data_IF_939771421290
#
_entry.id   IF_939771421290
#
_cell.length_a   1.000
_cell.length_b   1.000
_cell.length_c   1.000
_cell.angle_alpha   90.00
_cell.angle_beta   90.00
_cell.angle_gamma   90.00
#
_symmetry.space_group_name_H-M   'P 1'
#
loop_
_entity.id
_entity.type
_entity.pdbx_description
1 polymer ?
#
# COMPACT_ATOMS: atom_id res chain seq x y z
N UNK A 1 -1.21 27.03 3.12
CA UNK A 1 -1.96 27.89 1.81
C UNK A 1 -3.40 26.78 1.55
N UNK A 2 -4.07 27.31 1.91
CA UNK A 2 -5.47 26.12 0.77
C UNK A 2 -5.46 26.15 -0.34
N UNK A 3 -5.58 24.45 -0.34
CA UNK A 3 -5.23 24.32 -1.74
C UNK A 3 -6.53 24.92 -2.37
N UNK A 4 -7.20 25.83 -3.49
CA UNK A 4 -8.61 26.59 -3.82
C UNK A 4 -8.64 25.01 -5.04
N UNK A 5 -9.51 24.40 -5.10
CA UNK A 5 -10.08 23.68 -6.20
C UNK A 5 -10.93 24.35 -7.26
N UNK A 6 -10.12 24.23 -7.98
CA UNK A 6 -10.57 25.01 -9.73
C UNK A 6 -11.85 24.19 -10.43
N UNK A 7 -12.25 22.99 -10.41
CA UNK A 7 -13.27 22.39 -10.97
C UNK A 7 -14.37 22.32 -10.26
N UNK A 8 -15.62 22.51 -11.31
CA UNK A 8 -16.91 22.17 -10.94
C UNK A 8 -17.24 20.65 -10.69
N UNK A 9 -17.28 20.42 -9.26
CA UNK A 9 -18.11 18.83 -9.40
C UNK A 9 -19.10 18.45 -9.89
N UNK A 10 -18.66 17.17 -10.51
CA UNK A 10 -19.23 16.48 -11.58
C UNK A 10 -20.70 16.38 -10.87
N UNK A 11 -21.11 15.79 -9.58
CA UNK A 11 -22.10 15.88 -9.14
C UNK A 11 -23.14 16.89 -8.43
N UNK A 12 -22.64 18.24 -8.74
CA UNK A 12 -23.61 19.48 -8.44
C UNK A 12 -25.01 19.50 -8.55
N UNK A 13 -25.18 18.59 -9.83
CA UNK A 13 -27.28 18.79 -9.71
C UNK A 13 -27.62 17.71 -8.60
N UNK A 14 -26.95 16.75 -8.15
CA UNK A 14 -27.62 15.58 -7.28
C UNK A 14 -27.46 16.41 -5.66
N UNK A 15 -26.44 17.68 -5.51
CA UNK A 15 -26.59 18.54 -4.53
C UNK A 15 -26.84 19.58 -4.63
N UNK A 16 -28.04 20.57 -5.16
CA UNK A 16 -28.65 21.70 -4.87
C UNK A 16 -28.09 22.70 -4.06
N UNK A 17 -28.36 22.24 -2.94
CA UNK A 17 -28.04 23.25 -1.68
C UNK A 17 -26.33 23.49 -1.76
N UNK A 18 -25.90 22.73 -2.04
CA UNK A 18 -24.21 23.19 -2.17
C UNK A 18 -23.51 23.93 -2.77
N UNK A 19 -22.39 24.70 -2.78
CA UNK A 19 -21.82 25.53 -3.93
C UNK A 19 -21.18 24.16 -4.86
N UNK A 20 -20.91 24.28 -6.30
CA UNK A 20 -20.69 23.54 -7.16
C UNK A 20 -19.10 23.03 -7.04
N UNK A 21 -18.20 23.87 -6.09
CA UNK A 21 -17.05 24.37 -5.99
C UNK A 21 -17.14 23.61 -4.43
N UNK A 22 -18.41 22.95 -3.45
CA UNK A 22 -17.85 22.52 -2.00
C UNK A 22 -17.73 21.15 -2.16
N UNK A 23 -16.38 20.75 -2.15
CA UNK A 23 -16.07 19.11 -2.18
C UNK A 23 -15.79 18.89 -0.90
N UNK A 24 -16.32 17.47 -0.65
CA UNK A 24 -16.60 17.11 0.89
C UNK A 24 -17.26 18.14 1.76
N UNK A 25 -18.46 18.46 1.31
CA UNK A 25 -19.08 19.36 2.21
C UNK A 25 -18.24 20.84 2.93
N UNK A 26 -17.41 21.41 2.14
CA UNK A 26 -15.99 21.75 2.88
C UNK A 26 -15.22 20.88 4.19
N UNK A 27 -15.27 19.52 4.27
CA UNK A 27 -14.90 18.85 5.39
C UNK A 27 -13.79 17.71 4.95
N UNK A 28 -12.86 18.26 3.74
CA UNK A 28 -12.32 16.64 3.92
C UNK A 28 -11.51 16.00 4.55
N UNK A 29 -11.86 16.36 5.43
CA UNK A 29 -10.86 15.65 6.63
C UNK A 29 -11.62 13.92 7.14
N UNK A 30 -13.79 14.91 6.81
CA UNK A 30 -14.37 13.52 7.60
C UNK A 30 -15.31 13.23 6.58
N UNK A 31 -15.53 13.93 5.62
CA UNK A 31 -15.85 13.67 4.02
C UNK A 31 -15.27 13.24 2.95
N UNK A 32 -14.58 12.31 3.49
CA UNK A 32 -14.39 11.36 1.45
C UNK A 32 -15.42 11.74 0.70
N UNK A 33 -14.87 12.10 -0.74
CA UNK A 33 -15.32 12.26 -2.12
C UNK A 33 -16.05 10.83 -1.85
N UNK A 34 -17.36 10.23 -1.92
CA UNK A 34 -17.92 8.99 -1.90
C UNK A 34 -18.29 8.55 -3.20
N UNK A 35 -18.13 9.71 -4.59
CA UNK A 35 -18.53 9.58 -5.88
C UNK A 35 -17.05 9.61 -6.73
N UNK A 36 -15.70 9.59 -5.94
CA UNK A 36 -14.35 10.00 -6.62
C UNK A 36 -14.23 7.62 -6.87
N UNK A 37 -14.08 7.69 -7.95
CA UNK A 37 -12.87 6.33 -8.77
C UNK A 37 -11.81 6.79 -8.30
N UNK A 38 -11.10 5.98 -7.42
CA UNK A 38 -10.04 5.86 -6.85
C UNK A 38 -9.33 4.93 -6.33
N UNK A 39 -8.24 4.63 -6.20
CA UNK A 39 -7.33 4.15 -5.32
C UNK A 39 -7.16 4.46 -3.91
N UNK A 40 -7.29 3.88 -2.96
CA UNK A 40 -6.35 4.28 -1.59
C UNK A 40 -5.81 3.13 -0.74
N UNK A 41 -5.01 3.96 -0.62
CA UNK A 41 -4.35 3.14 0.70
C UNK A 41 -4.59 3.95 2.43
N UNK A 42 -4.80 2.49 2.62
CA UNK A 42 -5.42 2.43 4.10
C UNK A 42 -4.27 2.11 5.08
N UNK A 43 -3.49 2.06 6.29
CA UNK A 43 -3.46 1.97 7.25
C UNK A 43 -3.71 1.66 8.59
N UNK A 44 -3.76 0.57 8.88
CA UNK A 44 -4.55 0.20 10.22
C UNK A 44 -3.70 -0.20 11.73
N UNK A 45 -4.00 -1.07 12.47
CA UNK A 45 -3.11 -1.25 13.41
C UNK A 45 -3.09 -2.81 12.60
N UNK A 46 -2.13 -3.44 12.64
CA UNK A 46 -2.13 -4.88 12.53
C UNK A 46 -3.14 -5.77 13.14
N UNK A 47 -3.87 -6.70 12.25
CA UNK A 47 -4.53 -7.66 12.47
C UNK A 47 -4.48 -8.76 13.49
N UNK A 48 -5.09 -9.19 14.51
CA UNK A 48 -4.41 -9.89 15.86
C UNK A 48 -3.21 -9.37 16.43
N UNK A 49 -2.85 -8.36 16.26
CA UNK A 49 -1.87 -8.04 16.82
C UNK A 49 -3.21 -7.28 18.38
N UNK A 50 -3.38 -8.49 19.04
CA UNK A 50 -4.14 -8.25 20.00
C UNK A 50 -3.60 -7.54 21.39
N UNK A 51 -4.22 -6.87 22.05
CA UNK A 51 -4.15 -6.67 23.32
C UNK A 51 -3.36 -6.91 24.25
N UNK A 52 -2.72 -7.94 24.12
CA UNK A 52 -1.94 -9.15 24.95
C UNK A 52 -0.34 -8.10 25.27
N UNK A 53 0.05 -7.68 23.87
CA UNK A 53 1.14 -7.62 23.56
C UNK A 53 1.56 -5.79 23.83
N UNK A 54 0.31 -5.38 24.08
CA UNK A 54 0.49 -3.57 24.15
C UNK A 54 -0.60 -3.14 25.34
N UNK A 55 0.05 -3.58 26.50
CA UNK A 55 -0.11 -2.96 28.41
C UNK A 55 0.78 -1.37 27.60
N UNK A 56 -0.27 -0.62 26.81
CA UNK A 56 0.38 1.04 27.02
C UNK A 56 -0.18 1.52 25.91
N UNK A 57 -1.48 0.91 25.02
CA UNK A 57 -1.86 1.96 23.90
C UNK A 57 -1.34 2.19 22.48
N UNK A 58 -1.28 1.11 21.81
CA UNK A 58 -1.01 1.24 20.47
C UNK A 58 -0.25 -0.07 19.85
N UNK A 59 -0.24 -0.86 18.88
CA UNK A 59 0.24 -1.71 18.27
C UNK A 59 1.14 -0.27 17.45
N UNK A 60 2.54 -0.88 17.23
CA UNK A 60 3.53 -0.04 16.85
C UNK A 60 3.68 -0.62 15.26
N UNK A 61 3.36 -1.62 15.54
CA UNK A 61 3.01 -1.95 13.75
C UNK A 61 1.96 -1.57 13.35
N UNK A 62 2.15 -1.23 11.59
CA UNK A 62 1.30 -1.19 11.16
C UNK A 62 0.87 -2.06 9.69
N UNK A 63 -0.17 -2.52 9.53
CA UNK A 63 -0.48 -3.03 8.44
C UNK A 63 -1.31 -1.90 7.16
N UNK A 64 -0.84 -2.92 5.87
CA UNK A 64 -1.21 -1.20 5.03
C UNK A 64 -1.92 -2.47 3.90
N UNK A 65 -2.99 -1.88 3.47
CA UNK A 65 -4.04 -2.62 2.41
C UNK A 65 -4.18 -1.53 1.32
N UNK A 66 -4.88 -1.96 0.07
CA UNK A 66 -5.36 -0.96 -0.89
C UNK A 66 -6.59 -1.03 -1.27
N UNK A 67 -7.29 -0.57 -1.55
CA UNK A 67 -9.01 -0.40 -2.03
C UNK A 67 -8.84 0.19 -3.04
N UNK A 68 -9.78 -0.05 -4.23
CA UNK A 68 -10.16 0.31 -5.49
C UNK A 68 -11.59 0.70 -5.31
N UNK A 69 -11.78 1.36 -5.61
CA UNK A 69 -13.29 2.05 -5.94
C UNK A 69 -14.00 2.60 -6.81
N UNK A 70 -14.84 1.68 -7.84
CA UNK A 70 -15.59 1.64 -8.59
C UNK A 70 -16.27 3.34 -8.71
N UNK A 71 -16.67 3.15 -10.18
CA UNK A 71 -17.54 4.42 -10.46
C UNK A 71 -18.77 4.43 -9.49
N UNK A 72 -19.32 2.55 -9.95
CA UNK A 72 -20.71 2.76 -8.72
C UNK A 72 -20.54 1.85 -7.41
N UNK A 73 -19.80 2.71 -7.23
CA UNK A 73 -19.26 2.61 -5.51
C UNK A 73 -18.62 1.03 -5.09
N UNK A 74 -18.40 0.48 -5.66
CA UNK A 74 -18.02 -1.12 -5.31
C UNK A 74 -17.05 -0.58 -5.10
N UNK A 75 -16.38 -1.07 -3.74
CA UNK A 75 -15.05 -1.64 -3.23
C UNK A 75 -14.38 -3.11 -3.29
N UNK A 76 -13.12 -3.05 -4.19
CA UNK A 76 -12.58 -4.28 -4.29
C UNK A 76 -11.13 -3.86 -3.01
N UNK A 77 -11.10 -5.17 -2.27
CA UNK A 77 -9.90 -5.20 -1.15
C UNK A 77 -8.67 -5.94 -1.68
N UNK A 78 -7.61 -5.59 -1.66
CA UNK A 78 -5.84 -6.00 -1.57
C UNK A 78 -5.64 -6.13 -0.52
N UNK A 79 -5.60 -6.69 0.10
CA UNK A 79 -4.78 -6.89 1.24
C UNK A 79 -3.99 -8.32 1.44
N UNK A 80 -2.81 -8.24 2.03
CA UNK A 80 -1.43 -9.44 1.97
C UNK A 80 -1.17 -10.00 3.28
N UNK A 81 -1.15 -11.18 3.26
CA UNK A 81 -1.01 -11.62 4.60
C UNK A 81 0.09 -13.10 4.64
N UNK A 82 0.47 -13.71 5.79
CA UNK A 82 0.93 -15.12 5.81
C UNK A 82 -0.57 -16.08 5.21
N UNK A 83 -0.61 -16.88 4.50
CA UNK A 83 -1.23 -18.21 4.65
C UNK A 83 -0.72 -19.27 6.45
N UNK A 84 -0.46 -19.17 6.82
CA UNK A 84 0.16 -19.50 8.38
C UNK A 84 -1.06 -18.53 9.08
N UNK A 85 -1.40 -18.79 9.98
CA UNK A 85 -2.63 -17.93 10.85
C UNK A 85 -1.48 -18.04 12.22
N UNK A 86 -1.68 -17.42 12.77
CA UNK A 86 -0.84 -17.16 14.58
C UNK A 86 0.73 -16.70 14.46
N UNK A 87 1.08 -17.06 15.73
CA UNK A 87 2.36 -16.18 15.89
C UNK A 87 3.46 -17.07 14.90
N UNK A 88 3.62 -18.19 14.60
CA UNK A 88 4.32 -18.87 13.15
C UNK A 88 4.25 -18.02 12.12
N UNK A 89 3.16 -17.67 11.52
CA UNK A 89 2.87 -16.88 10.60
C UNK A 89 3.63 -15.65 10.51
N UNK A 90 3.75 -15.14 11.29
CA UNK A 90 4.84 -14.08 11.22
C UNK A 90 6.44 -14.42 10.92
N UNK A 91 6.74 -15.47 10.87
CA UNK A 91 8.29 -15.60 10.14
C UNK A 91 8.27 -16.87 9.08
N UNK A 92 7.49 -17.68 9.12
CA UNK A 92 6.75 -18.57 8.54
C UNK A 92 5.49 -18.36 7.33
N UNK A 93 6.03 -18.77 6.06
CA UNK A 93 4.61 -19.21 5.22
C UNK A 93 4.67 -18.36 3.67
N UNK A 94 4.19 -18.10 2.78
CA UNK A 94 4.00 -17.76 1.78
C UNK A 94 2.94 -16.45 1.81
N UNK A 95 3.49 -15.28 1.47
CA UNK A 95 2.95 -14.55 0.76
C UNK A 95 1.74 -14.31 0.38
N UNK A 96 0.43 -14.13 0.89
CA UNK A 96 -1.02 -14.88 -0.15
C UNK A 96 -1.67 -13.28 0.36
N UNK A 97 -2.45 -13.65 -0.91
CA UNK A 97 -4.04 -12.20 -0.37
C UNK A 97 -4.82 -13.11 0.65
N UNK A 98 -5.38 -11.82 1.43
CA UNK A 98 -5.92 -12.42 2.63
C UNK A 98 -6.83 -11.55 2.74
N UNK A 99 -7.88 -11.85 3.64
CA UNK A 99 -9.27 -10.81 3.92
C UNK A 99 -9.12 -10.81 5.20
N UNK A 100 -9.00 -9.87 5.99
CA UNK A 100 -9.11 -9.54 6.90
C UNK A 100 -10.29 -9.19 7.85
N UNK A 101 -11.25 -9.48 8.64
CA UNK A 101 -12.64 -8.81 9.13
C UNK A 101 -12.51 -7.42 9.20
N UNK A 102 -11.43 -7.49 10.18
CA UNK A 102 -10.72 -6.11 10.56
C UNK A 102 -10.74 -4.87 9.59
N UNK A 103 -10.21 -5.20 8.46
CA UNK A 103 -9.69 -4.16 7.49
C UNK A 103 -11.35 -3.98 6.48
N UNK A 104 -12.16 -4.78 6.61
CA UNK A 104 -13.61 -4.59 5.80
C UNK A 104 -14.18 -3.76 7.03
N UNK A 105 -14.49 -4.27 8.07
CA UNK A 105 -15.05 -2.81 9.16
C UNK A 105 -14.37 -1.72 9.19
N UNK A 106 -12.65 -1.63 9.13
CA UNK A 106 -12.48 -0.19 9.19
C UNK A 106 -12.90 0.87 8.03
N UNK A 107 -13.07 -0.08 6.89
CA UNK A 107 -13.21 0.25 5.30
C UNK A 107 -15.15 0.65 5.51
N UNK A 108 -15.80 0.03 6.52
CA UNK A 108 -17.13 0.90 6.82
C UNK A 108 -17.45 1.51 7.47
N UNK A 109 -15.91 2.11 8.35
CA UNK A 109 -16.16 3.07 9.48
C UNK A 109 -16.53 2.32 10.99
N UNK A 110 -16.56 1.07 11.02
CA UNK A 110 -17.25 0.57 12.35
C UNK A 110 -15.72 0.38 13.39
N UNK A 111 -14.40 0.16 12.79
CA UNK A 111 -13.41 -0.01 13.52
C UNK A 111 -12.11 1.67 13.80
N UNK A 112 -12.98 2.28 13.83
CA UNK A 112 -11.82 3.29 13.96
C UNK A 112 -11.05 3.56 14.46
N UNK A 113 -11.05 3.37 15.67
CA UNK A 113 -10.01 3.41 16.70
C UNK A 113 -8.56 2.48 15.69
N UNK A 114 -9.41 1.57 14.79
CA UNK A 114 -7.69 0.51 13.96
C UNK A 114 -7.06 1.58 12.72
N UNK A 115 -8.27 2.35 12.47
CA UNK A 115 -7.83 3.45 11.12
C UNK A 115 -6.70 4.28 11.55
N UNK A 116 -5.44 4.40 11.39
CA UNK A 116 -4.24 4.90 11.36
C UNK A 116 -3.73 5.80 10.11
N UNK A 117 -4.15 5.71 8.95
CA UNK A 117 -4.14 6.54 8.02
C UNK A 117 -5.13 6.08 7.15
N UNK A 118 -5.34 6.63 5.66
CA UNK A 118 -6.37 7.00 4.62
C UNK A 118 -5.82 8.13 3.88
N UNK A 119 -5.31 7.78 2.54
CA UNK A 119 -5.48 8.80 1.44
C UNK A 119 -5.59 7.77 0.53
N UNK A 120 -6.27 8.83 -0.73
CA UNK A 120 -6.34 8.55 -2.04
C UNK A 120 -5.26 8.71 -2.51
N UNK A 121 -5.07 8.18 -3.89
CA UNK A 121 -3.90 7.69 -4.43
C UNK A 121 -3.69 8.47 -5.51
N UNK A 122 -3.02 9.96 -5.72
CA UNK A 122 -3.23 10.53 -7.24
C UNK A 122 -2.60 9.48 -8.15
N UNK A 123 -3.25 9.46 -9.35
CA UNK A 123 -2.78 8.83 -10.71
C UNK A 123 -1.01 9.52 -11.02
N UNK A 124 -0.48 8.77 -11.56
CA UNK A 124 1.15 9.23 -12.31
C UNK A 124 1.08 9.98 -13.24
N UNK A 125 2.11 10.32 -13.51
CA UNK A 125 2.56 10.64 -14.80
C UNK A 125 2.64 9.40 -15.99
N UNK A 126 2.01 9.40 -16.82
CA UNK A 126 2.69 8.67 -18.28
C UNK A 126 4.21 8.99 -18.54
N UNK A 127 4.49 8.07 -19.27
CA UNK A 127 6.13 8.26 -20.25
C UNK A 127 5.81 9.89 -20.85
N UNK A 128 4.53 10.19 -21.61
CA UNK A 128 4.36 11.54 -22.27
C UNK A 128 4.33 12.50 -21.60
N UNK A 129 4.52 12.79 -20.02
CA UNK A 129 4.38 13.42 -19.87
C UNK A 129 2.71 14.18 -19.00
N UNK A 130 1.74 13.50 -19.85
CA UNK A 130 0.32 13.58 -19.39
C UNK A 130 0.00 12.85 -17.92
N UNK A 131 -0.77 13.70 -17.07
CA UNK A 131 -1.47 12.59 -16.54
C UNK A 131 -2.44 11.50 -16.76
N UNK A 132 -2.57 10.23 -16.06
CA UNK A 132 -2.96 9.38 -16.12
C UNK A 132 -4.35 9.14 -15.80
N UNK A 133 -5.58 9.14 -16.57
CA UNK A 133 -6.52 9.24 -15.55
C UNK A 133 -6.95 8.45 -14.59
N UNK A 134 -7.93 8.44 -13.75
CA UNK A 134 -8.31 7.73 -12.46
C UNK A 134 -8.42 6.36 -13.02
N UNK A 135 -9.76 6.57 -13.61
CA UNK A 135 -10.07 4.96 -13.95
C UNK A 135 -8.99 4.02 -15.08
N UNK A 136 -8.06 4.77 -15.48
CA UNK A 136 -6.67 3.73 -16.23
C UNK A 136 -6.05 3.38 -15.35
N UNK A 137 -5.54 4.52 -14.18
CA UNK A 137 -5.02 3.60 -12.92
C UNK A 137 -5.48 2.84 -12.03
N UNK A 138 -6.29 3.07 -11.97
CA UNK A 138 -7.79 2.13 -11.27
C UNK A 138 -7.38 0.53 -11.65
N UNK A 139 -8.09 0.13 -13.12
CA UNK A 139 -7.61 -0.87 -13.68
C UNK A 139 -6.11 -1.23 -13.63
N UNK A 140 -4.97 -0.06 -13.34
CA UNK A 140 -3.80 -0.77 -13.61
C UNK A 140 -3.56 -1.14 -12.38
N UNK A 141 -3.72 -1.02 -11.24
CA UNK A 141 -3.37 -1.28 -9.56
C UNK A 141 -4.47 -2.46 -9.70
N UNK A 142 -5.59 -3.12 -9.98
CA UNK A 142 -6.51 -3.98 -10.19
C UNK A 142 -5.44 -5.23 -10.86
N UNK A 143 -5.35 -4.89 -11.99
CA UNK A 143 -4.60 -6.26 -12.66
C UNK A 143 -3.53 -6.25 -11.85
N UNK A 144 -2.55 -5.23 -11.41
CA UNK A 144 -1.26 -5.40 -10.80
C UNK A 144 -1.24 -5.99 -10.00
N UNK A 145 -2.47 -6.25 -9.02
CA UNK A 145 -3.04 -6.47 -7.64
C UNK A 145 -3.17 -8.36 -7.69
N UNK A 146 -3.61 -8.19 -8.77
CA UNK A 146 -4.88 -9.86 -9.00
C UNK A 146 -3.21 -10.82 -10.06
N UNK A 147 -2.20 -10.04 -10.56
CA UNK A 147 -1.17 -10.73 -11.11
C UNK A 147 -0.38 -10.87 -9.84
N UNK A 148 0.01 -10.02 -9.08
CA UNK A 148 0.78 -10.03 -7.68
C UNK A 148 0.01 -11.26 -6.95
N UNK A 149 -1.05 -11.12 -6.89
CA UNK A 149 -1.61 -12.52 -6.30
C UNK A 149 -1.41 -13.05 -4.96
N UNK A 150 -1.86 -14.43 -5.34
CA UNK A 150 -1.09 -15.52 -4.48
C UNK A 150 0.39 -16.06 -5.09
N UNK A 151 1.31 -15.36 -4.54
CA UNK A 151 2.63 -15.51 -5.38
C UNK A 151 3.47 -16.08 -4.40
N UNK A 152 3.66 -17.55 -5.47
CA UNK A 152 4.30 -18.73 -4.71
C UNK A 152 6.02 -18.13 -4.38
N UNK A 153 6.59 -17.14 -4.96
CA UNK A 153 7.79 -16.68 -5.03
C UNK A 153 8.49 -15.93 -3.37
N UNK A 154 7.36 -15.15 -3.27
CA UNK A 154 7.72 -14.52 -2.08
C UNK A 154 6.67 -15.25 -0.68
N UNK A 155 8.25 -15.03 0.23
CA UNK A 155 8.38 -15.41 1.16
C UNK A 155 7.54 -14.60 2.56
N UNK A 156 6.41 -14.92 3.31
CA UNK A 156 5.79 -14.14 4.37
C UNK A 156 6.74 -13.72 5.14
N UNK A 157 7.24 -12.88 5.54
CA UNK A 157 8.06 -12.53 6.92
C UNK A 157 7.78 -10.92 7.44
N UNK A 158 7.33 -10.81 8.80
CA UNK A 158 7.14 -9.78 9.37
C UNK A 158 7.88 -8.66 8.77
N UNK A 159 9.46 -8.89 9.09
CA UNK A 159 9.83 -7.69 9.20
C UNK A 159 11.10 -8.08 7.68
N UNK A 160 10.93 -7.82 6.88
CA UNK A 160 11.30 -8.68 5.22
C UNK A 160 12.55 -8.12 5.27
N UNK A 161 13.16 -6.64 5.52
CA UNK A 161 14.25 -6.20 5.39
C UNK A 161 14.43 -5.52 3.97
N UNK A 162 15.54 -5.55 3.96
CA UNK A 162 16.27 -5.88 1.79
C UNK A 162 16.02 -6.88 1.13
N UNK A 163 15.78 -8.22 1.65
CA UNK A 163 15.72 -9.91 1.02
C UNK A 163 14.80 -9.53 -0.06
N UNK A 164 14.96 -9.92 -1.65
CA UNK A 164 14.11 -9.96 -2.20
C UNK A 164 12.93 -10.62 -2.45
N UNK A 165 13.38 -11.90 -1.88
CA UNK A 165 12.25 -13.43 -1.84
C UNK A 165 11.73 -13.29 -0.40
N UNK A 166 11.48 -12.16 0.24
CA UNK A 166 10.82 -12.03 1.00
C UNK A 166 10.00 -10.68 1.51
N UNK A 167 8.52 -10.71 1.82
CA UNK A 167 7.59 -9.15 1.90
C UNK A 167 6.27 -9.57 2.92
N UNK A 168 5.55 -8.41 3.29
CA UNK A 168 4.20 -8.36 3.74
C UNK A 168 3.82 -7.55 3.44
N UNK A 169 2.10 -7.18 4.11
CA UNK A 169 1.56 -6.22 3.68
C UNK A 169 2.14 -4.93 3.38
N UNK A 170 2.75 -4.62 4.17
CA UNK A 170 3.38 -2.90 3.56
C UNK A 170 4.38 -3.08 2.22
N UNK A 171 5.17 -4.11 1.54
CA UNK A 171 5.73 -4.40 0.76
C UNK A 171 5.06 -4.82 -0.17
N UNK A 172 3.71 -5.26 -0.43
CA UNK A 172 2.85 -6.19 -1.45
C UNK A 172 1.98 -4.69 -1.94
N UNK A 173 1.83 -3.72 -1.09
CA UNK A 173 1.03 -2.47 -1.21
C UNK A 173 1.98 -1.25 -1.64
N UNK A 174 3.36 -1.39 -1.57
CA UNK A 174 4.19 -0.39 -2.24
C UNK A 174 4.40 -0.97 -3.90
N UNK A 175 4.81 -2.15 -3.44
CA UNK A 175 5.19 -2.90 -4.88
C UNK A 175 3.98 -2.77 -6.03
N UNK A 176 2.57 -2.89 -5.55
CA UNK A 176 1.47 -2.77 -6.65
C UNK A 176 1.46 -1.63 -7.21
N UNK A 177 1.55 -0.51 -5.89
CA UNK A 177 1.68 1.51 -6.59
C UNK A 177 3.23 1.24 -7.44
N UNK A 178 4.19 1.04 -6.86
CA UNK A 178 5.43 1.23 -7.78
C UNK A 178 4.91 0.21 -9.27
N UNK A 179 4.48 -0.51 -9.18
CA UNK A 179 4.18 -1.41 -10.51
C UNK A 179 2.74 -0.72 -11.63
N UNK A 180 1.99 -0.03 -10.46
CA UNK A 180 1.18 0.42 -11.15
C UNK A 180 1.45 2.09 -11.77
N UNK A 181 2.85 2.06 -11.54
CA UNK A 181 3.73 3.67 -12.04
C UNK A 181 3.66 4.87 -11.16
N UNK A 182 3.59 4.48 -10.06
CA UNK A 182 3.72 5.51 -8.53
C UNK A 182 4.73 5.65 -8.64
N UNK A 183 5.60 6.81 -9.03
CA UNK A 183 6.89 7.11 -8.72
C UNK A 183 7.38 6.73 -7.05
N UNK A 184 8.69 6.41 -7.14
CA UNK A 184 9.60 6.19 -5.36
C UNK A 184 9.51 7.15 -5.17
N UNK A 185 9.53 8.74 -5.77
CA UNK A 185 9.28 10.13 -4.89
C UNK A 185 7.64 9.85 -3.82
N UNK A 186 6.80 9.43 -4.67
CA UNK A 186 5.61 9.80 -3.81
C UNK A 186 5.48 8.89 -3.17
N UNK A 187 6.08 7.39 -3.27
CA UNK A 187 5.82 5.98 -2.41
C UNK A 187 6.50 6.69 -1.48
N UNK A 188 7.94 7.27 -1.20
CA UNK A 188 8.19 7.69 -0.17
C UNK A 188 7.75 8.74 1.02
N UNK A 189 7.22 9.29 -0.35
CA UNK A 189 6.39 10.73 0.66
C UNK A 189 5.29 9.66 1.42
N UNK A 190 4.48 8.81 1.13
CA UNK A 190 3.11 8.17 1.16
C UNK A 190 4.03 7.54 2.90
N UNK A 191 5.12 7.00 2.50
CA UNK A 191 5.74 6.64 3.83
C UNK A 191 5.97 7.13 4.98
N UNK A 192 6.32 8.61 4.79
CA UNK A 192 6.90 9.54 5.69
C UNK A 192 5.41 10.11 6.66
N UNK A 193 4.17 9.61 5.59
CA UNK A 193 3.04 10.38 6.30
C UNK A 193 2.29 8.92 7.33
N UNK A 194 2.82 7.88 6.90
CA UNK A 194 1.81 6.75 7.56
C UNK A 194 2.64 6.39 8.93
N UNK A 195 1.75 6.69 10.20
CA UNK A 195 2.39 6.26 11.34
C UNK A 195 2.89 5.62 12.21
N UNK A 196 3.67 5.24 12.68
CA UNK A 196 3.90 3.83 13.13
C UNK A 196 5.54 3.45 12.38
N UNK A 197 5.46 1.90 12.66
CA UNK A 197 6.05 1.22 12.38
C UNK A 197 5.51 0.15 10.83
N UNK A 198 6.13 0.61 9.73
CA UNK A 198 5.77 0.33 8.43
C UNK A 198 6.49 -0.47 7.72
N UNK A 199 7.34 -1.46 8.22
CA UNK A 199 8.46 -2.50 7.75
C UNK A 199 8.16 -2.68 6.58
N UNK A 200 8.98 -2.18 5.71
CA UNK A 200 9.08 -2.68 4.24
C UNK A 200 7.97 -2.07 3.45
N UNK A 201 7.73 -0.85 3.59
CA UNK A 201 6.68 0.00 3.08
C UNK A 201 8.24 0.68 1.94
N UNK A 202 7.77 1.02 0.79
CA UNK A 202 8.91 2.03 0.03
C UNK A 202 9.90 0.88 -1.01
N UNK A 203 9.68 -0.62 -0.27
CA UNK A 203 10.57 -1.54 -0.63
C UNK A 203 9.99 -2.13 -1.66
N UNK A 204 10.57 -2.02 -3.18
CA UNK A 204 10.13 -2.72 -4.35
C UNK A 204 10.28 -4.95 -4.05
N UNK A 205 9.33 -5.37 -4.65
CA UNK A 205 9.28 -6.36 -4.80
C UNK A 205 9.69 -7.22 -5.81
N UNK A 206 10.27 -7.60 -6.40
CA UNK A 206 10.77 -8.55 -7.39
C UNK A 206 9.40 -9.55 -7.43
N UNK A 207 8.59 -10.15 -8.20
CA UNK A 207 7.68 -11.28 -7.73
C UNK A 207 7.90 -12.41 -9.26
N UNK A 208 8.08 -12.09 -10.39
CA UNK A 208 8.57 -13.05 -11.68
C UNK A 208 9.86 -13.67 -10.96
N UNK A 209 9.85 -14.95 -11.50
CA UNK A 209 10.92 -15.79 -10.89
C UNK A 209 12.29 -14.96 -11.99
N UNK A 210 12.29 -14.21 -12.84
CA UNK A 210 13.25 -13.95 -13.85
C UNK A 210 13.65 -12.40 -13.10
N UNK A 211 12.59 -11.96 -12.64
CA UNK A 211 12.96 -10.34 -11.75
C UNK A 211 13.90 -11.01 -10.49
N UNK A 212 13.13 -12.36 -9.70
CA UNK A 212 13.96 -12.61 -8.31
C UNK A 212 15.20 -12.69 -8.55
N UNK A 213 15.09 -13.62 -10.10
CA UNK A 213 16.28 -13.92 -10.23
C UNK A 213 17.67 -12.85 -10.36
N UNK A 214 17.51 -12.14 -11.23
CA UNK A 214 18.19 -10.84 -11.40
C UNK A 214 18.55 -9.88 -10.18
N UNK A 215 17.74 -9.69 -9.00
CA UNK A 215 17.75 -9.01 -7.93
C UNK A 215 18.56 -9.99 -7.04
N UNK A 216 18.21 -11.27 -6.82
CA UNK A 216 19.46 -12.15 -6.69
C UNK A 216 20.70 -11.91 -7.02
N UNK A 217 21.22 -12.11 -8.40
CA UNK A 217 22.56 -11.90 -8.61
C UNK A 217 23.08 -10.39 -8.39
N UNK A 218 22.35 -9.47 -8.54
CA UNK A 218 22.46 -8.31 -8.33
C UNK A 218 22.73 -8.27 -6.90
N UNK A 219 22.18 -8.83 -5.73
CA UNK A 219 22.69 -8.68 -4.15
C UNK A 219 24.24 -9.39 -4.09
N UNK A 220 24.38 -10.65 -4.77
CA UNK A 220 25.69 -11.62 -4.92
C UNK A 220 26.63 -10.88 -5.15
N UNK A 221 26.39 -9.66 -6.15
CA UNK A 221 27.22 -9.48 -6.72
C UNK A 221 28.04 -8.02 -5.81
N UNK A 222 27.31 -7.84 -5.34
CA UNK A 222 27.79 -6.61 -4.01
C UNK A 222 27.78 -7.32 -2.95
N UNK A 223 27.44 -8.04 -2.46
CA UNK A 223 28.22 -8.81 -1.45
C UNK A 223 29.81 -9.49 -1.50
N UNK A 224 29.51 -9.90 -3.00
CA UNK A 224 31.21 -10.24 -3.03
C UNK A 224 32.26 -9.23 -3.49
N UNK A 225 31.59 -7.91 -4.15
CA UNK A 225 32.54 -6.60 -4.34
C UNK A 225 33.06 -5.97 -3.14
N UNK A 226 31.91 -6.11 -2.46
CA UNK A 226 32.22 -6.02 -0.60
C UNK A 226 33.42 -6.48 -0.08
N UNK A 227 33.37 -8.44 0.11
CA UNK A 227 34.28 -8.84 0.41
C UNK A 227 35.65 -8.62 -0.33
N UNK A 228 35.57 -8.84 -1.49
CA UNK A 228 36.84 -8.65 -2.34
C UNK A 228 37.35 -7.25 -2.05
N UNK A 229 36.54 -6.24 -1.92
CA UNK A 229 37.47 -4.84 -1.25
C UNK A 229 38.07 -5.07 -0.09
N UNK A 230 37.34 -5.35 0.95
CA UNK A 230 37.78 -5.86 2.01
C UNK A 230 38.67 -6.47 2.54
N UNK A 231 38.92 -7.66 1.86
CA UNK A 231 40.42 -8.61 1.67
C UNK A 231 41.33 -7.48 1.00
N UNK A 232 41.00 -7.29 -0.36
CA UNK A 232 42.00 -6.07 -0.06
C UNK A 232 42.96 -5.12 0.77
N UNK A 233 42.26 -4.57 2.10
CA UNK A 233 42.49 -3.34 2.93
C UNK A 233 43.06 -4.41 3.32
N UNK A 234 43.41 -5.48 4.18
CA UNK A 234 44.16 -6.52 5.23
C UNK A 234 45.05 -7.12 4.45
N UNK A 235 45.96 -6.49 3.50
CA UNK A 235 47.56 -6.80 3.27
C UNK A 235 48.68 -5.41 3.86
#
# INVERSE_FOLDING_TARGET
MASVWYGVDRFTEKYPLYSAYNICRSNPLLFFDESGDSTILFATTLPGADKRFLKGGGSLATHTFLVVKDKNGKMTHFAYGSEINGLMGAFEGRLREVEYDDDLEVMKGNLKNHLKYKKAIEPPLKANGKKMSVEEFDRKVINVARSFGNNPNIKYFMLPGNNPTQGNCNTSSSTILHKAGVSNQQIKALRAEIPGIVSGFGSYRPWTASEQKAAIDERNTIIYNFWSNWNGVVK
#
